data_IF_753350018463
#
_entry.id   IF_753350018463
#
_cell.length_a   1.000
_cell.length_b   1.000
_cell.length_c   1.000
_cell.angle_alpha   90.00
_cell.angle_beta   90.00
_cell.angle_gamma   90.00
#
_symmetry.space_group_name_H-M   'P 1'
#
loop_
_entity.id
_entity.type
_entity.pdbx_description
1 polymer ?
#
# COMPACT_ATOMS: atom_id res chain seq x y z
N UNK A 1 -7.81 -9.82 -3.79
CA UNK A 1 -8.17 -10.92 -2.81
C UNK A 1 -6.36 -11.12 -2.28
N UNK A 2 -6.47 -11.74 -1.89
CA UNK A 2 -5.21 -12.20 -0.78
C UNK A 2 -3.66 -12.03 -1.67
N UNK A 3 -3.79 -12.71 -2.68
CA UNK A 3 -2.85 -12.69 -3.76
C UNK A 3 -2.35 -11.49 -4.56
N UNK A 4 -3.52 -10.55 -4.80
CA UNK A 4 -3.06 -8.97 -4.93
C UNK A 4 -2.24 -8.71 -3.97
N UNK A 5 -2.76 -8.82 -2.90
CA UNK A 5 -2.27 -7.75 -1.58
C UNK A 5 -0.73 -7.95 -1.42
N UNK A 6 -0.86 -9.62 -1.65
CA UNK A 6 0.76 -10.26 -1.38
C UNK A 6 1.53 -9.90 -2.58
N UNK A 7 1.61 -9.50 -3.72
CA UNK A 7 2.24 -9.23 -4.66
C UNK A 7 2.53 -7.57 -4.86
N UNK A 8 1.38 -6.38 -4.21
CA UNK A 8 1.89 -5.37 -3.95
C UNK A 8 3.01 -5.68 -2.73
N UNK A 9 2.55 -6.40 -2.06
CA UNK A 9 3.72 -6.27 -0.33
C UNK A 9 5.02 -6.36 -1.10
N UNK A 10 5.25 -7.94 -1.95
CA UNK A 10 6.35 -8.03 -2.53
C UNK A 10 6.87 -6.96 -3.38
N UNK A 11 6.18 -6.25 -4.05
CA UNK A 11 7.25 -5.90 -4.85
C UNK A 11 7.62 -4.26 -3.82
N UNK A 12 6.66 -4.34 -3.08
CA UNK A 12 7.40 -3.20 -2.01
C UNK A 12 8.64 -3.52 -1.62
N UNK A 13 8.96 -4.78 -0.66
CA UNK A 13 9.98 -5.14 -0.67
C UNK A 13 11.05 -5.17 -1.40
N UNK A 14 10.50 -5.16 -2.39
CA UNK A 14 11.78 -5.32 -3.84
C UNK A 14 12.00 -4.00 -4.06
N UNK A 15 11.16 -3.18 -4.15
CA UNK A 15 11.49 -1.72 -4.54
C UNK A 15 12.61 -1.31 -2.96
N UNK A 16 12.11 -1.47 -1.69
CA UNK A 16 12.90 -0.96 -0.57
C UNK A 16 14.03 -1.50 -0.52
N UNK A 17 14.67 -3.08 -1.30
CA UNK A 17 15.74 -3.30 -1.34
C UNK A 17 16.57 -2.69 -2.44
N UNK A 18 16.15 -2.22 -3.23
CA UNK A 18 16.54 -1.72 -4.54
C UNK A 18 16.61 0.04 -3.66
N UNK A 19 15.80 0.58 -3.14
CA UNK A 19 16.11 1.62 -2.03
C UNK A 19 17.49 1.79 -1.71
N UNK A 20 17.71 1.02 -0.38
CA UNK A 20 18.81 0.62 0.25
C UNK A 20 19.99 0.51 -0.61
N UNK A 21 20.21 -0.40 -1.54
CA UNK A 21 21.01 -0.51 -2.14
C UNK A 21 21.66 0.37 -3.03
N UNK A 22 21.01 1.36 -3.31
CA UNK A 22 21.35 2.87 -4.33
C UNK A 22 22.07 3.67 -3.26
N UNK A 23 21.45 3.62 -1.89
CA UNK A 23 21.80 4.70 -0.77
C UNK A 23 22.97 4.27 -0.55
N UNK A 24 23.09 2.93 -0.72
CA UNK A 24 25.02 2.60 -0.13
C UNK A 24 25.75 2.67 -1.50
N UNK A 25 25.37 2.87 -2.64
CA UNK A 25 26.04 3.48 -3.53
C UNK A 25 26.32 4.85 -3.78
N UNK A 26 25.49 5.42 -3.06
CA UNK A 26 25.78 6.82 -2.97
C UNK A 26 26.86 7.00 -2.20
N UNK A 27 26.81 6.28 -0.62
CA UNK A 27 27.65 6.10 -0.08
C UNK A 27 29.45 5.86 -0.77
N UNK A 28 29.50 5.10 -1.34
CA UNK A 28 30.57 4.79 -1.88
C UNK A 28 31.28 5.73 -2.80
N UNK A 29 29.92 6.31 -3.67
CA UNK A 29 30.34 7.78 -4.61
C UNK A 29 30.65 9.13 -3.76
N UNK A 30 30.20 9.09 -2.81
CA UNK A 30 30.61 10.13 -1.89
C UNK A 30 32.47 9.33 -0.98
N UNK A 31 31.99 9.38 -0.88
CA UNK A 31 33.58 7.88 -0.42
C UNK A 31 34.91 8.38 -1.06
N UNK A 32 34.74 8.02 -2.21
CA UNK A 32 35.51 7.97 -3.93
C UNK A 32 35.57 9.46 -4.24
N UNK A 33 34.73 10.45 -3.76
CA UNK A 33 35.21 11.70 -4.27
C UNK A 33 36.28 12.12 -3.33
N UNK A 34 36.11 11.87 -1.88
CA UNK A 34 37.04 12.27 -1.03
C UNK A 34 38.03 11.65 -0.97
N UNK A 35 38.43 10.60 -1.63
CA UNK A 35 39.41 9.81 -1.99
C UNK A 35 40.47 10.28 -3.16
N UNK A 36 39.61 10.97 -4.54
CA UNK A 36 39.73 11.44 -5.66
C UNK A 36 40.66 12.81 -4.67
N UNK A 37 40.04 13.54 -4.14
CA UNK A 37 40.59 14.65 -3.72
C UNK A 37 41.88 14.56 -2.88
N UNK A 38 41.98 13.59 -2.35
CA UNK A 38 43.46 13.28 -1.66
C UNK A 38 44.29 13.28 -2.44
N UNK A 39 44.07 12.31 -3.46
CA UNK A 39 45.10 11.64 -4.60
C UNK A 39 44.76 13.11 -5.26
N UNK A 40 43.95 14.19 -5.40
CA UNK A 40 44.81 15.38 -6.58
C UNK A 40 45.75 15.87 -5.45
N UNK A 41 45.30 16.26 -4.27
CA UNK A 41 46.41 16.91 -3.40
C UNK A 41 47.91 16.12 -3.26
N UNK A 42 47.43 14.91 -3.36
CA UNK A 42 49.11 14.64 -3.44
C UNK A 42 49.75 14.45 -4.67
N UNK A 43 48.62 14.72 -5.56
CA UNK A 43 49.73 14.73 -6.70
C UNK A 43 49.76 13.83 -7.69
N UNK A 44 48.52 12.53 -6.91
CA UNK A 44 48.58 10.64 -7.91
C UNK A 44 48.16 11.27 -8.84
N UNK A 45 47.11 11.94 -9.26
CA UNK A 45 46.12 12.13 -10.44
C UNK A 45 46.39 13.52 -10.85
N UNK A 46 46.24 14.44 -12.33
CA UNK A 46 46.34 15.27 -12.60
C UNK A 46 45.16 15.89 -12.09
N UNK A 47 44.98 17.31 -11.96
CA UNK A 47 43.56 18.37 -12.13
C UNK A 47 42.33 17.89 -12.93
N UNK A 48 42.75 17.95 -14.54
CA UNK A 48 42.43 16.98 -15.52
C UNK A 48 41.72 15.91 -15.01
N UNK A 49 42.28 15.14 -14.56
CA UNK A 49 41.66 13.77 -14.54
C UNK A 49 40.96 14.21 -13.48
N UNK A 50 41.02 14.66 -12.26
CA UNK A 50 40.07 14.69 -10.86
C UNK A 50 38.97 15.61 -11.53
N UNK A 51 39.01 16.33 -12.21
CA UNK A 51 37.74 17.34 -12.97
C UNK A 51 36.81 16.54 -13.60
N UNK A 52 37.39 15.33 -14.56
CA UNK A 52 36.37 14.54 -15.24
C UNK A 52 35.95 13.18 -14.08
N UNK A 53 36.39 12.86 -13.68
CA UNK A 53 36.53 11.80 -12.72
C UNK A 53 35.04 12.18 -11.96
N UNK A 54 35.63 13.50 -11.24
CA UNK A 54 34.46 13.69 -9.98
C UNK A 54 33.12 13.94 -10.42
N UNK A 55 33.37 14.83 -12.03
CA UNK A 55 31.87 14.65 -12.87
C UNK A 55 31.50 13.50 -12.97
N UNK A 56 31.49 13.06 -13.40
CA UNK A 56 31.12 11.26 -13.75
C UNK A 56 30.34 11.01 -12.51
N UNK A 57 31.27 10.74 -11.53
CA UNK A 57 30.89 10.26 -9.74
C UNK A 57 29.78 10.74 -9.71
N UNK A 58 29.44 12.69 -9.94
CA UNK A 58 28.69 13.03 -9.41
C UNK A 58 27.36 12.81 -10.15
N UNK A 59 27.71 12.52 -11.54
CA UNK A 59 26.49 12.49 -12.58
C UNK A 59 25.61 10.85 -12.00
N UNK A 60 26.35 10.44 -11.92
CA UNK A 60 26.11 8.70 -11.01
C UNK A 60 25.16 9.05 -10.05
N UNK A 61 25.57 9.57 -9.06
CA UNK A 61 24.98 9.92 -7.69
C UNK A 61 23.94 10.60 -7.50
N UNK A 62 23.58 11.88 -8.49
CA UNK A 62 22.86 12.24 -9.20
C UNK A 62 21.50 11.10 -9.75
N UNK A 63 22.07 10.47 -10.84
CA UNK A 63 20.80 9.45 -11.17
C UNK A 63 20.28 8.48 -10.61
N UNK A 64 21.03 7.96 -9.20
CA UNK A 64 21.12 6.90 -8.25
C UNK A 64 19.78 7.81 -6.90
N UNK A 65 20.15 9.06 -7.01
CA UNK A 65 19.57 10.22 -5.89
C UNK A 65 17.76 10.15 -6.73
N UNK A 66 17.79 10.01 -8.18
CA UNK A 66 16.69 10.48 -8.87
C UNK A 66 15.99 8.93 -8.60
N UNK A 67 16.40 7.89 -9.28
CA UNK A 67 15.84 6.59 -9.19
C UNK A 67 15.34 5.87 -7.47
N UNK A 68 16.23 6.61 -6.49
CA UNK A 68 15.56 6.17 -5.31
C UNK A 68 14.10 7.00 -4.72
N UNK A 69 13.77 8.45 -5.52
CA UNK A 69 12.56 9.44 -5.39
C UNK A 69 11.83 8.45 -6.01
N UNK A 70 11.78 7.75 -7.46
CA UNK A 70 10.72 7.41 -7.93
C UNK A 70 10.43 5.96 -7.43
N UNK A 71 11.39 5.16 -7.06
CA UNK A 71 10.93 3.91 -6.08
C UNK A 71 10.04 4.55 -4.95
N UNK A 72 10.73 5.79 -3.94
CA UNK A 72 9.62 5.87 -3.01
C UNK A 72 8.69 6.60 -3.18
N UNK A 73 8.71 7.06 -4.49
CA UNK A 73 7.25 7.81 -4.86
C UNK A 73 6.37 6.29 -5.11
N UNK A 74 6.58 4.96 -5.53
CA UNK A 74 6.32 3.91 -6.41
C UNK A 74 5.93 2.57 -4.97
N UNK A 75 6.53 3.24 -3.69
CA UNK A 75 5.90 2.72 -2.45
C UNK A 75 5.30 2.86 -1.62
N UNK A 76 5.57 4.47 -1.82
CA UNK A 76 4.16 5.35 -1.60
C UNK A 76 2.37 4.58 -2.14
N UNK A 77 2.67 4.91 -3.23
CA UNK A 77 1.14 4.48 -4.44
C UNK A 77 1.12 3.11 -3.65
N UNK A 78 1.88 2.25 -3.66
CA UNK A 78 1.43 0.89 -3.07
C UNK A 78 1.06 0.60 -1.30
N UNK A 79 1.82 1.79 -0.49
CA UNK A 79 0.77 1.99 0.61
C UNK A 79 -0.21 1.59 0.22
N UNK A 80 -0.64 2.99 -0.10
CA UNK A 80 -1.95 3.69 -0.77
C UNK A 80 -3.12 3.09 -1.16
N UNK A 81 -2.13 2.20 -2.34
CA UNK A 81 -2.85 0.41 -2.37
C UNK A 81 -3.30 -0.24 -1.76
N UNK A 82 -2.88 -0.32 -0.92
CA UNK A 82 -2.85 -1.23 0.74
C UNK A 82 -4.04 -1.02 1.39
N UNK A 83 -3.83 0.38 1.80
CA UNK A 83 -4.69 1.09 2.87
C UNK A 83 -6.61 0.81 1.60
N UNK A 84 -6.32 1.29 0.95
CA UNK A 84 -7.48 1.67 0.21
C UNK A 84 -8.40 0.10 0.03
N UNK A 85 -7.16 -0.78 -0.56
CA UNK A 85 -7.92 -2.48 -0.25
C UNK A 85 -8.39 -2.87 1.27
N UNK A 86 -7.58 -2.60 1.93
CA UNK A 86 -8.00 -2.73 3.65
C UNK A 86 -9.48 -2.39 3.59
N UNK A 87 -9.43 -0.70 3.58
CA UNK A 87 -10.54 0.11 3.87
C UNK A 87 -11.56 -0.60 3.04
N UNK A 88 -11.69 -1.27 1.95
CA UNK A 88 -12.85 -1.88 1.32
C UNK A 88 -13.04 -2.65 2.06
N UNK A 89 -12.28 -3.65 2.35
CA UNK A 89 -12.37 -5.02 3.11
C UNK A 89 -13.08 -4.57 4.23
N UNK A 90 -13.18 -3.93 4.89
CA UNK A 90 -13.90 -3.90 6.35
C UNK A 90 -15.27 -3.42 5.93
N UNK A 91 -15.22 -2.36 4.81
CA UNK A 91 -16.50 -1.49 4.20
C UNK A 91 -17.28 -2.97 4.10
N UNK A 92 -17.15 -3.67 3.14
CA UNK A 92 -17.54 -5.09 3.08
C UNK A 92 -17.84 -6.02 4.36
N UNK A 93 -16.85 -6.06 4.88
CA UNK A 93 -17.48 -7.19 6.49
C UNK A 93 -18.27 -6.47 7.23
N UNK A 94 -18.50 -5.13 7.29
CA UNK A 94 -19.38 -4.04 8.17
C UNK A 94 -20.66 -4.73 7.26
N UNK A 95 -20.73 -4.77 5.90
CA UNK A 95 -21.94 -4.51 5.22
C UNK A 95 -22.79 -5.98 5.20
N UNK A 96 -21.76 -7.57 5.16
CA UNK A 96 -21.99 -8.98 5.54
C UNK A 96 -23.03 -8.60 6.64
N UNK A 97 -21.93 -8.19 7.79
CA UNK A 97 -22.30 -8.35 9.59
C UNK A 97 -23.66 -7.91 9.59
N UNK A 98 -24.50 -6.37 9.08
CA UNK A 98 -25.52 -5.68 9.00
C UNK A 98 -26.45 -6.68 8.12
N UNK A 99 -25.99 -7.43 7.19
CA UNK A 99 -27.03 -7.49 6.30
C UNK A 99 -27.59 -9.85 7.22
N UNK A 100 -26.20 -9.90 7.51
CA UNK A 100 -26.95 -11.18 8.75
C UNK A 100 -27.62 -10.73 9.91
N UNK A 101 -27.43 -9.61 10.11
CA UNK A 101 -28.27 -9.06 11.65
C UNK A 101 -29.80 -8.62 11.56
N UNK A 102 -30.09 -8.30 10.23
CA UNK A 102 -31.13 -7.32 9.51
C UNK A 102 -32.11 -8.89 9.21
N UNK A 103 -30.98 -10.06 8.82
CA UNK A 103 -31.79 -11.39 8.66
C UNK A 103 -32.75 -11.74 9.91
N UNK A 104 -31.48 -11.84 10.84
CA UNK A 104 -32.20 -12.43 12.11
C UNK A 104 -33.49 -11.55 12.87
N UNK A 105 -33.23 -10.38 12.28
CA UNK A 105 -35.12 -9.46 12.88
C UNK A 105 -35.80 -9.92 12.09
N UNK A 106 -35.82 -10.29 10.70
CA UNK A 106 -36.70 -10.48 10.13
C UNK A 106 -37.25 -11.78 10.36
N UNK A 107 -36.23 -12.71 10.55
CA UNK A 107 -36.95 -14.15 10.62
C UNK A 107 -37.70 -14.21 12.11
N UNK A 108 -37.23 -13.29 13.17
CA UNK A 108 -37.55 -13.33 14.54
C UNK A 108 -39.14 -12.53 14.20
N UNK A 109 -39.42 -11.73 13.69
CA UNK A 109 -40.68 -10.71 13.58
C UNK A 109 -41.62 -11.98 12.56
N UNK A 110 -41.28 -12.79 11.84
CA UNK A 110 -42.06 -13.30 10.88
C UNK A 110 -42.53 -14.24 11.81
N UNK A 111 -41.85 -14.87 12.58
CA UNK A 111 -42.35 -15.91 14.06
C UNK A 111 -43.21 -15.30 15.12
N UNK A 112 -43.11 -14.14 15.46
CA UNK A 112 -43.67 -13.34 15.83
C UNK A 112 -45.53 -13.18 15.64
N UNK A 113 -45.28 -12.72 14.04
CA UNK A 113 -46.64 -12.45 13.09
C UNK A 113 -47.17 -13.81 13.16
N UNK A 114 -46.79 -14.62 12.99
CA UNK A 114 -47.46 -16.45 12.92
C UNK A 114 -47.86 -16.49 14.01
N UNK A 115 -47.76 -16.59 15.68
CA UNK A 115 -48.19 -16.47 16.34
C UNK A 115 -48.78 -15.45 16.96
N UNK A 116 -48.89 -14.33 15.97
CA UNK A 116 -50.13 -13.27 16.18
C UNK A 116 -51.55 -13.99 15.50
N UNK A 117 -51.04 -14.77 14.58
CA UNK A 117 -52.43 -14.90 13.80
C UNK A 117 -53.31 -15.95 14.18
N UNK A 118 -52.87 -16.62 15.52
CA UNK A 118 -53.53 -17.76 16.43
C UNK A 118 -54.76 -17.12 16.71
N UNK A 119 -54.38 -15.45 17.06
CA UNK A 119 -55.65 -14.45 17.99
C UNK A 119 -56.24 -14.89 16.97
N UNK A 120 -58.09 -15.40 18.00
CA UNK A 120 -58.89 -15.34 17.44
C UNK A 120 -59.51 -13.66 17.22
N UNK A 121 -60.06 -13.52 16.05
CA UNK A 121 -60.88 -12.25 15.31
C UNK A 121 -59.45 -11.25 14.96
N UNK A 122 -58.23 -11.62 15.18
CA UNK A 122 -57.42 -10.92 14.31
C UNK A 122 -57.80 -11.17 12.85
N UNK A 123 -58.18 -10.75 11.90
CA UNK A 123 -57.90 -10.82 10.85
C UNK A 123 -56.63 -9.94 10.51
N UNK A 124 -55.73 -10.96 10.41
CA UNK A 124 -55.06 -10.74 9.42
C UNK A 124 -54.96 -10.20 8.37
N UNK A 125 -54.73 -8.82 8.11
CA UNK A 125 -54.05 -8.27 7.71
C UNK A 125 -52.91 -8.94 6.68
N UNK A 126 -52.54 -9.14 5.85
CA UNK A 126 -51.83 -9.78 4.91
C UNK A 126 -50.81 -8.62 5.32
N UNK A 127 -49.51 -9.14 6.23
CA UNK A 127 -48.19 -8.42 6.34
C UNK A 127 -47.44 -8.61 5.34
N UNK A 128 -47.69 -7.65 3.93
CA UNK A 128 -46.99 -8.09 3.29
C UNK A 128 -46.00 -6.92 3.43
N UNK A 129 -45.05 -7.89 4.26
CA UNK A 129 -43.41 -7.64 4.25
C UNK A 129 -43.18 -8.01 3.08
N UNK A 130 -42.54 -6.39 2.80
CA UNK A 130 -42.17 -6.31 1.44
C UNK A 130 -40.42 -6.19 2.34
N UNK A 131 -39.82 -7.07 2.22
CA UNK A 131 -38.48 -7.18 3.46
C UNK A 131 -37.14 -7.42 1.74
N UNK A 132 -37.38 -6.08 1.11
CA UNK A 132 -36.31 -5.97 -0.13
C UNK A 132 -35.01 -5.88 0.84
N UNK A 133 -34.54 -7.09 1.22
CA UNK A 133 -32.85 -7.10 1.58
C UNK A 133 -31.99 -7.79 0.87
#
# INVERSE_FOLDING_TARGET
GVEFNRNLTDRKKKYQADVELYKKKIDEHSNSIKTLYMDKVRGVISEDDFITLNKSIREDRERLSRLIDDYEIQISEIDDQIAIGDNRREIVKQYVNLTSLNREIVVNLIDYVSVGRRIPGTKNVPIEIHWAF
#
